data_IF_268724902312
#
_entry.id   IF_268724902312
#
_cell.length_a   1.000
_cell.length_b   1.000
_cell.length_c   1.000
_cell.angle_alpha   90.00
_cell.angle_beta   90.00
_cell.angle_gamma   90.00
#
_symmetry.space_group_name_H-M   'P 1'
#
loop_
_entity.id
_entity.type
_entity.pdbx_description
1 polymer ?
#
# COMPACT_ATOMS: atom_id res chain seq x y z
N UNK A 1 -8.69 -28.72 2.21
CA UNK A 1 -9.63 -27.98 1.83
C UNK A 1 -8.78 -27.83 0.82
N UNK A 2 -9.36 -28.05 -0.45
CA UNK A 2 -9.02 -27.78 -1.48
C UNK A 2 -9.46 -25.79 -1.67
N UNK A 3 -8.76 -25.38 -2.00
CA UNK A 3 -8.22 -23.73 -2.62
C UNK A 3 -8.44 -24.29 -4.37
N UNK A 4 -9.88 -24.01 -4.65
CA UNK A 4 -10.16 -24.52 -6.34
C UNK A 4 -9.75 -22.42 -6.87
N UNK A 5 -8.62 -22.82 -7.54
CA UNK A 5 -8.28 -21.83 -8.04
C UNK A 5 -8.70 -21.20 -9.82
N UNK A 6 -9.90 -20.64 -9.77
CA UNK A 6 -10.38 -19.88 -11.15
C UNK A 6 -9.64 -19.33 -11.71
N UNK A 7 -8.82 -20.05 -12.75
CA UNK A 7 -7.98 -19.62 -13.70
C UNK A 7 -8.21 -18.52 -14.93
N UNK A 8 -9.75 -18.76 -14.92
CA UNK A 8 -10.29 -17.90 -16.20
C UNK A 8 -11.36 -16.87 -15.98
N UNK A 9 -10.99 -15.86 -15.86
CA UNK A 9 -12.20 -14.83 -15.64
C UNK A 9 -11.43 -13.50 -16.47
N UNK A 10 -12.34 -13.31 -17.33
CA UNK A 10 -12.38 -11.99 -18.38
C UNK A 10 -12.21 -10.72 -17.20
N UNK A 11 -10.82 -10.14 -17.86
CA UNK A 11 -10.44 -8.47 -17.43
C UNK A 11 -12.07 -7.81 -17.16
N UNK A 12 -12.23 -7.83 -15.69
CA UNK A 12 -13.46 -6.55 -15.03
C UNK A 12 -13.01 -5.54 -15.03
N UNK A 13 -12.64 -4.51 -16.68
CA UNK A 13 -12.01 -3.13 -16.30
C UNK A 13 -12.80 -2.56 -14.99
N UNK A 14 -12.51 -2.34 -13.95
CA UNK A 14 -12.74 -1.28 -12.95
C UNK A 14 -12.28 0.36 -14.00
N UNK A 15 -12.90 0.28 -14.71
CA UNK A 15 -13.34 1.72 -15.04
C UNK A 15 -13.61 3.06 -14.08
N UNK A 16 -12.77 3.06 -12.91
CA UNK A 16 -13.51 4.15 -12.29
C UNK A 16 -13.35 5.44 -12.85
N UNK A 17 -13.87 5.88 -13.13
CA UNK A 17 -14.09 7.43 -14.15
C UNK A 17 -14.14 8.43 -12.90
N UNK A 18 -14.53 8.07 -11.55
CA UNK A 18 -14.19 9.05 -10.41
C UNK A 18 -12.31 9.23 -10.28
N UNK A 19 -11.89 8.12 -10.17
CA UNK A 19 -10.49 8.24 -10.04
C UNK A 19 -9.27 8.36 -10.83
N UNK A 20 -9.88 8.56 -11.83
CA UNK A 20 -8.85 9.03 -13.60
C UNK A 20 -7.89 10.41 -12.85
N UNK A 21 -8.38 11.01 -12.43
CA UNK A 21 -7.68 12.21 -12.16
C UNK A 21 -6.49 12.51 -10.84
N UNK A 22 -7.39 11.44 -9.94
CA UNK A 22 -6.07 10.88 -8.74
C UNK A 22 -5.35 9.96 -8.99
N UNK A 23 -5.65 9.03 -10.17
CA UNK A 23 -4.30 8.18 -10.72
C UNK A 23 -3.38 8.92 -11.06
N UNK A 24 -4.03 9.82 -11.84
CA UNK A 24 -2.73 10.14 -12.68
C UNK A 24 -2.01 11.22 -11.96
N UNK A 25 -2.53 12.01 -10.94
CA UNK A 25 -1.86 12.84 -9.83
C UNK A 25 -0.71 12.11 -8.94
N UNK A 26 -1.11 10.79 -8.84
CA UNK A 26 -0.21 9.81 -7.85
C UNK A 26 1.00 9.55 -9.03
N UNK A 27 0.88 9.18 -10.00
CA UNK A 27 1.73 8.50 -11.19
C UNK A 27 2.88 9.75 -11.18
N UNK A 28 2.14 11.06 -11.70
CA UNK A 28 2.91 11.96 -11.75
C UNK A 28 4.15 12.35 -10.35
N UNK A 29 3.47 12.35 -9.05
CA UNK A 29 3.88 12.24 -8.23
C UNK A 29 5.50 11.17 -7.81
N UNK A 30 4.82 10.13 -8.10
CA UNK A 30 5.22 8.63 -8.53
C UNK A 30 6.71 9.07 -9.38
N UNK A 31 6.08 9.48 -10.18
CA UNK A 31 7.60 9.57 -11.35
C UNK A 31 8.57 10.94 -11.17
N UNK A 32 8.42 11.76 -9.99
CA UNK A 32 9.27 13.37 -9.05
C UNK A 32 9.84 12.71 -8.31
N UNK A 33 9.52 11.48 -7.33
CA UNK A 33 9.94 11.03 -6.46
C UNK A 33 11.20 10.03 -6.79
N UNK A 34 10.69 9.15 -7.58
CA UNK A 34 11.48 8.37 -8.28
C UNK A 34 12.68 9.13 -9.29
N UNK A 35 12.34 10.34 -9.86
CA UNK A 35 13.50 11.04 -10.83
C UNK A 35 13.19 10.71 -11.66
N UNK A 36 12.15 10.17 -12.40
CA UNK A 36 12.12 9.26 -13.77
C UNK A 36 11.88 10.43 -15.33
N UNK A 37 11.70 11.57 -14.76
CA UNK A 37 11.06 12.25 -16.43
C UNK A 37 12.49 13.48 -16.52
N UNK A 38 13.19 13.03 -15.57
CA UNK A 38 14.14 14.44 -15.89
C UNK A 38 15.55 14.32 -16.32
N UNK A 39 15.70 12.10 -16.70
CA UNK A 39 17.18 11.93 -17.26
C UNK A 39 16.86 12.55 -18.60
N UNK A 40 17.54 13.68 -19.51
CA UNK A 40 17.53 13.75 -20.25
C UNK A 40 19.12 13.78 -20.77
N UNK A 41 19.53 12.24 -21.47
CA UNK A 41 20.94 11.91 -22.19
C UNK A 41 21.95 12.03 -20.36
N UNK A 42 23.07 12.61 -20.63
CA UNK A 42 23.91 12.88 -19.56
C UNK A 42 23.95 13.15 -17.74
N UNK A 43 23.13 14.22 -18.66
CA UNK A 43 22.49 15.09 -17.70
C UNK A 43 21.39 14.66 -16.29
N UNK A 44 22.15 14.79 -15.16
CA UNK A 44 21.61 14.14 -13.53
C UNK A 44 20.69 14.91 -13.12
N UNK A 45 19.26 15.44 -12.82
CA UNK A 45 18.86 15.78 -12.07
C UNK A 45 19.20 15.58 -10.51
N UNK A 46 19.07 16.65 -9.78
CA UNK A 46 18.84 16.40 -8.56
C UNK A 46 17.50 15.91 -7.73
N UNK A 47 17.39 15.09 -7.05
CA UNK A 47 15.89 13.90 -6.64
C UNK A 47 15.37 15.47 -5.32
N UNK A 48 15.16 16.33 -5.91
CA UNK A 48 14.57 17.38 -4.72
C UNK A 48 13.37 17.02 -4.35
N UNK A 49 12.92 16.12 -4.69
CA UNK A 49 11.55 15.59 -4.28
C UNK A 49 11.33 14.18 -3.38
N UNK A 50 12.68 13.84 -3.68
CA UNK A 50 12.67 12.51 -2.95
C UNK A 50 13.74 13.14 -1.32
N UNK A 51 14.21 14.03 -1.52
CA UNK A 51 14.86 14.92 -0.24
C UNK A 51 14.07 15.45 0.62
N UNK A 52 12.91 16.11 -0.35
CA UNK A 52 12.50 17.27 0.90
C UNK A 52 11.15 15.65 1.67
N UNK A 53 11.02 14.93 0.84
CA UNK A 53 9.84 13.49 1.31
C UNK A 53 10.79 13.08 2.18
N UNK A 54 12.28 12.60 2.48
CA UNK A 54 12.79 11.95 3.25
C UNK A 54 12.91 12.88 4.71
N UNK A 55 13.62 14.07 4.30
CA UNK A 55 13.61 14.94 5.49
C UNK A 55 12.96 15.08 6.10
N UNK A 56 11.28 15.49 5.37
CA UNK A 56 10.27 15.57 6.59
C UNK A 56 9.98 14.59 7.06
N UNK A 57 9.61 13.15 6.53
CA UNK A 57 9.55 11.94 7.28
C UNK A 57 10.85 11.80 8.96
N UNK A 58 12.04 12.23 7.75
CA UNK A 58 12.82 12.45 9.45
C UNK A 58 12.50 13.14 10.78
N UNK A 59 12.42 14.11 10.57
CA UNK A 59 12.06 15.74 11.53
C UNK A 59 10.16 14.89 11.95
N UNK A 60 9.56 14.36 11.44
CA UNK A 60 8.43 13.37 11.88
C UNK A 60 8.67 12.40 13.03
N UNK A 61 9.59 11.95 12.60
CA UNK A 61 9.76 10.71 13.35
C UNK A 61 11.39 10.54 14.12
N UNK A 62 11.77 11.52 14.76
CA UNK A 62 12.84 11.57 15.22
C UNK A 62 12.79 11.68 16.96
N UNK A 63 11.83 12.13 16.81
CA UNK A 63 11.26 11.70 18.49
C UNK A 63 9.88 10.88 18.64
N UNK A 64 9.52 9.85 17.76
CA UNK A 64 8.37 9.70 18.00
C UNK A 64 8.71 8.24 18.78
N UNK A 65 7.67 8.22 20.05
CA UNK A 65 7.87 7.22 20.55
C UNK A 65 6.29 6.68 20.66
N UNK A 66 5.63 5.28 21.00
CA UNK A 66 4.84 4.97 21.41
C UNK A 66 4.45 3.90 21.88
N UNK A 67 3.72 3.54 22.44
CA UNK A 67 3.41 2.16 22.89
C UNK A 67 2.05 1.72 23.51
N UNK A 68 2.16 0.27 23.48
CA UNK A 68 0.58 -0.23 23.66
C UNK A 68 0.53 -0.77 24.70
N UNK A 69 -0.15 -0.05 25.81
CA UNK A 69 -1.06 -0.19 26.93
C UNK A 69 -2.35 -0.93 27.26
N UNK A 70 -2.72 -1.28 28.87
CA UNK A 70 -3.94 -1.38 29.34
C UNK A 70 -4.71 -2.90 28.88
N UNK A 71 -3.53 -3.98 28.59
CA UNK A 71 -4.01 -5.15 28.55
C UNK A 71 -2.83 -6.37 28.88
N UNK A 72 -3.23 -7.09 29.27
CA UNK A 72 -2.46 -8.05 29.75
C UNK A 72 -1.31 -8.76 28.39
N UNK A 73 -1.83 -8.65 27.08
CA UNK A 73 -1.19 -9.07 26.40
C UNK A 73 -0.51 -7.74 25.52
N UNK A 74 -0.25 -6.43 26.38
CA UNK A 74 0.51 -5.23 25.80
C UNK A 74 1.72 -5.73 25.49
N UNK A 75 2.32 -6.18 26.27
CA UNK A 75 4.01 -6.98 26.18
C UNK A 75 3.91 -7.44 24.92
N UNK A 76 3.02 -8.19 24.81
CA UNK A 76 3.56 -9.28 23.27
C UNK A 76 3.14 -7.90 22.13
N UNK A 77 2.12 -7.31 22.47
CA UNK A 77 1.90 -6.39 21.33
C UNK A 77 2.82 -5.55 21.03
N UNK A 78 3.59 -5.10 22.22
CA UNK A 78 4.80 -4.47 22.12
C UNK A 78 6.06 -4.52 21.55
N UNK A 79 6.16 -5.76 21.37
CA UNK A 79 7.42 -6.26 20.68
C UNK A 79 7.27 -6.40 18.86
N UNK A 80 5.87 -6.85 18.69
CA UNK A 80 5.32 -6.67 17.43
C UNK A 80 5.52 -5.37 17.02
N UNK A 81 4.91 -4.17 17.66
CA UNK A 81 4.62 -3.12 17.24
C UNK A 81 5.61 -2.28 17.20
N UNK A 82 6.65 -2.80 18.04
CA UNK A 82 7.98 -2.06 17.70
C UNK A 82 9.04 -2.32 16.41
N UNK A 83 8.44 -3.59 15.80
CA UNK A 83 9.12 -3.97 14.12
C UNK A 83 8.12 -2.88 13.40
N UNK A 84 7.02 -2.47 13.39
CA UNK A 84 6.10 -1.66 12.76
C UNK A 84 7.16 -0.31 12.60
N UNK A 85 7.01 0.35 14.16
CA UNK A 85 7.57 1.56 14.55
C UNK A 85 8.84 2.01 14.33
N UNK A 86 9.88 1.11 14.20
CA UNK A 86 11.33 0.84 13.58
C UNK A 86 11.19 1.71 12.01
N UNK A 87 10.25 1.56 11.39
CA UNK A 87 9.95 1.49 9.96
C UNK A 87 9.13 2.60 9.84
N UNK A 88 8.66 3.31 10.96
CA UNK A 88 7.59 4.48 10.63
C UNK A 88 8.54 5.94 9.55
N UNK A 89 9.38 5.86 9.37
CA UNK A 89 10.33 6.65 8.29
C UNK A 89 9.97 6.47 7.09
N UNK A 90 10.11 5.51 7.05
CA UNK A 90 9.93 4.90 5.60
C UNK A 90 8.46 4.63 5.20
N UNK A 91 8.08 4.37 5.68
CA UNK A 91 6.00 4.55 5.72
C UNK A 91 6.17 5.90 5.52
N UNK A 92 6.09 7.40 6.14
CA UNK A 92 6.05 8.40 6.41
C UNK A 92 6.55 9.36 4.82
N UNK A 93 7.86 8.44 4.00
CA UNK A 93 8.54 9.22 3.23
C UNK A 93 7.49 8.54 2.12
N UNK A 94 7.06 7.64 1.95
CA UNK A 94 6.06 6.84 1.00
C UNK A 94 5.49 7.77 0.56
N UNK A 95 4.23 8.00 2.00
CA UNK A 95 3.36 8.34 2.36
C UNK A 95 3.33 10.27 1.87
N UNK A 96 4.14 10.80 2.20
CA UNK A 96 4.65 11.79 1.38
C UNK A 96 4.78 12.15 0.39
N UNK A 97 5.60 10.64 -0.37
CA UNK A 97 5.60 11.43 -2.16
C UNK A 97 4.69 11.07 -2.24
N UNK A 98 3.51 9.95 -1.97
CA UNK A 98 2.62 9.36 -3.36
C UNK A 98 1.07 10.05 -2.66
N UNK A 99 1.17 10.92 -1.17
CA UNK A 99 -0.37 11.25 -1.11
C UNK A 99 -0.76 10.23 0.06
N UNK A 100 0.01 9.08 0.07
CA UNK A 100 -0.85 8.20 0.99
C UNK A 100 -0.09 6.59 0.96
N UNK A 101 -0.41 6.33 2.03
CA UNK A 101 0.00 4.32 2.02
C UNK A 101 -1.33 3.51 2.86
N UNK A 102 -1.52 2.73 2.40
CA UNK A 102 -2.06 1.72 3.33
C UNK A 102 -1.13 0.33 4.28
N UNK A 103 -1.81 0.58 5.43
CA UNK A 103 -0.99 -0.59 5.92
C UNK A 103 -1.58 -2.07 6.14
N UNK A 104 -1.42 -2.99 5.44
CA UNK A 104 -2.37 -4.10 5.94
C UNK A 104 -1.40 -4.87 6.48
N UNK A 105 -2.00 -5.15 7.45
CA UNK A 105 -1.36 -5.73 8.79
C UNK A 105 -1.52 -7.63 8.19
N UNK A 106 -0.75 -8.44 8.89
CA UNK A 106 -0.98 -9.85 8.42
C UNK A 106 -0.31 -10.89 9.21
N UNK A 107 -0.78 -12.12 9.92
CA UNK A 107 0.18 -13.08 10.36
C UNK A 107 1.11 -13.52 9.39
N UNK A 108 2.96 -13.73 9.98
CA UNK A 108 3.42 -14.49 9.57
C UNK A 108 4.28 -15.55 10.15
N UNK A 109 4.01 -17.07 10.39
CA UNK A 109 4.54 -17.82 11.55
C UNK A 109 3.35 -17.06 12.99
N UNK A 110 4.47 -16.95 13.88
CA UNK A 110 3.81 -16.18 15.12
C UNK A 110 4.15 -14.90 15.46
N UNK A 111 4.24 -13.95 14.19
CA UNK A 111 4.28 -12.71 14.32
C UNK A 111 3.78 -11.82 13.70
N UNK A 112 3.06 -10.96 14.09
CA UNK A 112 2.59 -9.81 13.15
C UNK A 112 3.10 -9.15 12.63
N UNK A 113 2.71 -9.08 11.17
CA UNK A 113 3.72 -8.13 9.84
C UNK A 113 2.80 -7.43 9.60
N UNK A 114 3.40 -6.37 8.95
CA UNK A 114 3.03 -5.31 8.06
C UNK A 114 3.33 -5.29 6.80
N UNK A 115 2.26 -5.28 5.43
CA UNK A 115 2.62 -5.01 4.34
C UNK A 115 2.10 -3.56 4.40
N UNK A 116 3.36 -2.99 3.49
CA UNK A 116 2.92 -1.65 3.16
C UNK A 116 2.83 -1.50 1.48
N UNK A 117 1.53 -0.87 1.13
CA UNK A 117 1.08 -0.38 -0.15
C UNK A 117 0.78 0.52 -0.57
N UNK A 118 1.93 0.85 -1.33
CA UNK A 118 1.60 2.33 -1.89
C UNK A 118 0.73 2.75 -2.56
N UNK A 119 -0.09 4.44 -2.81
CA UNK A 119 -1.24 4.43 -2.98
C UNK A 119 -1.25 4.24 -4.88
N UNK A 120 0.01 3.89 -5.08
CA UNK A 120 -0.29 3.39 -7.06
C UNK A 120 -0.81 1.92 -7.33
N UNK A 121 -0.45 1.28 -6.17
CA UNK A 121 -0.90 -0.24 -5.70
C UNK A 121 -2.02 -0.70 -5.47
N UNK A 122 -3.56 0.34 -4.66
CA UNK A 122 -4.47 0.67 -4.44
C UNK A 122 -5.22 1.26 -4.92
N UNK A 123 -6.63 1.32 -4.72
CA UNK A 123 -7.63 1.89 -5.59
C UNK A 123 -8.96 1.54 -4.40
N UNK A 124 -9.38 2.47 -3.49
CA UNK A 124 -10.79 2.12 -2.65
C UNK A 124 -11.38 2.07 -4.14
N UNK A 125 -12.65 1.33 -3.73
CA UNK A 125 -13.77 1.08 -4.55
C UNK A 125 -15.32 1.57 -3.72
N UNK A 126 -15.37 1.47 -2.91
CA UNK A 126 -16.81 1.77 -2.23
C UNK A 126 -16.52 2.74 -1.02
N UNK A 127 -17.49 3.58 -0.18
CA UNK A 127 -17.11 4.59 0.70
C UNK A 127 -18.15 4.32 1.78
N UNK A 128 -18.34 4.28 2.94
CA UNK A 128 -19.63 4.62 3.42
C UNK A 128 -20.52 6.05 3.26
N UNK A 129 -21.52 5.89 3.78
CA UNK A 129 -21.85 7.22 3.70
C UNK A 129 -21.09 8.82 4.83
N UNK A 130 -20.09 8.53 5.83
CA UNK A 130 -19.18 8.85 6.25
C UNK A 130 -17.79 9.38 5.77
N UNK A 131 -17.77 8.58 4.29
CA UNK A 131 -16.86 8.65 3.69
C UNK A 131 -15.62 8.08 3.75
N UNK A 132 -15.50 6.85 4.84
CA UNK A 132 -14.38 5.52 4.77
C UNK A 132 -14.63 4.84 4.39
N UNK A 133 -13.12 4.39 3.67
CA UNK A 133 -13.30 2.89 2.75
C UNK A 133 -13.74 2.18 3.45
N UNK A 134 -14.82 1.71 2.72
CA UNK A 134 -15.29 0.31 3.04
C UNK A 134 -15.15 -1.27 2.00
N UNK A 135 -14.42 -0.55 0.90
CA UNK A 135 -14.02 -1.71 0.01
C UNK A 135 -12.95 -1.01 -0.67
N UNK A 136 -11.77 -2.06 -1.05
CA UNK A 136 -10.69 -2.12 -1.87
C UNK A 136 -10.23 -2.83 -2.76
N UNK A 137 -8.90 -2.36 -3.38
CA UNK A 137 -8.48 -2.85 -4.76
C UNK A 137 -7.42 -2.87 -4.16
N UNK A 138 -6.24 -4.15 -4.05
CA UNK A 138 -4.80 -4.03 -4.17
C UNK A 138 -4.64 -4.38 -5.26
N UNK A 139 -3.37 -4.44 -6.08
CA UNK A 139 -2.26 -5.01 -7.18
C UNK A 139 -0.67 -5.00 -6.68
N UNK A 140 -0.60 -6.67 -7.02
CA UNK A 140 0.46 -6.83 -6.79
C UNK A 140 0.81 -7.75 -8.08
N UNK A 141 2.35 -7.26 -8.45
CA UNK A 141 3.00 -7.78 -9.89
C UNK A 141 4.01 -9.20 -8.96
N UNK A 142 3.73 -10.45 -9.92
CA UNK A 142 4.35 -11.47 -9.53
C UNK A 142 5.01 -12.11 -10.39
N UNK A 143 6.32 -12.19 -10.45
CA UNK A 143 6.91 -13.21 -11.82
C UNK A 143 7.55 -14.74 -10.81
N UNK A 144 6.71 -15.51 -11.90
CA UNK A 144 7.26 -16.89 -11.62
C UNK A 144 7.48 -17.48 -13.26
N UNK A 145 8.52 -18.00 -12.74
CA UNK A 145 8.93 -19.70 -14.07
C UNK A 145 9.02 -18.18 -15.55
N UNK A 146 9.47 -16.99 -15.49
CA UNK A 146 10.11 -16.09 -16.42
C UNK A 146 8.36 -15.34 -16.84
N UNK A 147 7.16 -15.55 -16.60
CA UNK A 147 6.06 -15.26 -16.86
C UNK A 147 5.72 -13.94 -15.87
N UNK A 148 4.95 -12.95 -16.14
CA UNK A 148 4.66 -12.44 -14.94
C UNK A 148 2.94 -12.21 -15.14
N UNK A 149 2.59 -12.52 -14.04
CA UNK A 149 0.77 -12.23 -13.41
C UNK A 149 1.12 -10.98 -12.76
N UNK A 150 -0.40 -10.67 -13.02
CA UNK A 150 -1.17 -9.42 -11.90
C UNK A 150 -1.94 -10.18 -11.15
N UNK A 151 -1.99 -10.00 -9.88
CA UNK A 151 -2.42 -10.14 -8.81
C UNK A 151 -3.38 -9.11 -8.33
N UNK A 152 -4.87 -9.55 -8.58
CA UNK A 152 -5.35 -8.29 -7.81
C UNK A 152 -6.44 -9.10 -6.76
N UNK A 153 -6.06 -7.85 -5.79
CA UNK A 153 -6.98 -8.69 -4.22
C UNK A 153 -7.71 -7.94 -4.12
N UNK A 154 -9.28 -8.30 -3.82
CA UNK A 154 -10.60 -7.01 -3.46
C UNK A 154 -10.95 -7.56 -2.22
N UNK A 155 -10.66 -6.37 -1.48
CA UNK A 155 -11.33 -6.48 0.11
C UNK A 155 -12.68 -5.80 -0.02
N UNK A 156 -14.08 -6.14 0.24
CA UNK A 156 -15.15 -5.53 0.14
C UNK A 156 -15.90 -6.27 1.88
N UNK A 157 -17.21 -5.27 2.31
CA UNK A 157 -17.74 -5.76 3.43
C UNK A 157 -19.58 -5.78 2.44
N UNK A 158 -19.64 -6.82 3.31
CA UNK A 158 -20.96 -7.19 2.72
C UNK A 158 -22.14 -7.89 3.62
N UNK A 159 -22.90 -7.14 4.03
CA UNK A 159 -23.68 -7.74 5.04
C UNK A 159 -23.05 -7.47 6.70
N UNK A 160 -22.33 -6.95 6.93
CA UNK A 160 -21.30 -6.71 8.15
C UNK A 160 -20.35 -7.65 7.99
N UNK A 161 -19.81 -8.67 6.72
CA UNK A 161 -18.89 -9.54 6.81
C UNK A 161 -18.33 -9.41 6.10
N UNK A 162 -16.75 -9.37 5.87
CA UNK A 162 -15.65 -9.27 5.63
C UNK A 162 -15.32 -10.07 4.19
N UNK A 163 -14.99 -9.66 3.24
CA UNK A 163 -14.75 -11.06 2.10
C UNK A 163 -13.02 -10.28 1.47
N UNK A 164 -12.28 -11.40 1.19
CA UNK A 164 -11.47 -11.09 0.50
C UNK A 164 -11.48 -12.22 -0.51
N UNK A 165 -11.20 -11.09 -1.73
CA UNK A 165 -11.18 -12.16 -3.56
C UNK A 165 -9.94 -12.04 -4.00
N UNK A 166 -9.40 -13.00 -4.16
CA UNK A 166 -7.68 -12.97 -4.97
C UNK A 166 -8.10 -13.60 -6.31
N UNK A 167 -7.64 -12.84 -7.80
CA UNK A 167 -8.16 -13.21 -8.62
C UNK A 167 -6.33 -13.23 -9.53
N UNK A 168 -5.75 -13.80 -10.58
CA UNK A 168 -4.54 -13.57 -10.93
C UNK A 168 -5.22 -13.54 -12.49
N UNK A 169 -4.04 -12.37 -13.34
CA UNK A 169 -4.36 -12.67 -14.94
C UNK A 169 -2.67 -12.89 -14.72
N UNK A 170 -2.89 -13.47 -16.50
CA UNK A 170 -1.43 -13.52 -17.22
C UNK A 170 -0.94 -12.45 -17.83
#
# INVERSE_FOLDING_TARGET
MNRVFNIFRKKKSYENTLLSPMTSAITEWGDLYENKKYAFGETRSLNIAAAICSELARLATIELDSEITGSERAAYLNEQYRCILGKSRIFLEYACAKGGIVLKPFVSGDKISVSVIQADSFTPVSFTPEGEINGAVFYDVIQRNGYRYTRVEEHSMKNGEYFITNTVYE
#
